data_IF_784551035151
#
_entry.id   IF_784551035151
#
_cell.length_a   1.000
_cell.length_b   1.000
_cell.length_c   1.000
_cell.angle_alpha   90.00
_cell.angle_beta   90.00
_cell.angle_gamma   90.00
#
_symmetry.space_group_name_H-M   'P 1'
#
loop_
_entity.id
_entity.type
_entity.pdbx_description
1 polymer ?
#
# COMPACT_ATOMS: atom_id res chain seq x y z
N UNK A 1 5.80 8.83 -19.53
CA UNK A 1 6.80 7.36 -18.78
C UNK A 1 5.01 6.73 -18.17
N UNK A 2 4.62 5.69 -18.63
CA UNK A 2 3.44 4.95 -17.96
C UNK A 2 4.19 4.37 -15.93
N UNK A 3 3.52 4.85 -15.26
CA UNK A 3 3.52 4.51 -14.06
C UNK A 3 2.70 3.72 -13.24
N UNK A 4 3.19 2.46 -12.69
CA UNK A 4 2.11 1.53 -11.96
C UNK A 4 2.67 1.31 -10.78
N UNK A 5 1.65 1.47 -9.50
CA UNK A 5 2.08 0.79 -7.91
C UNK A 5 1.87 -0.10 -7.09
N UNK A 6 2.66 -1.18 -6.95
CA UNK A 6 2.35 -2.22 -6.51
C UNK A 6 2.46 -2.21 -4.81
N UNK A 7 1.16 -2.12 -4.04
CA UNK A 7 1.07 -2.42 -2.57
C UNK A 7 1.51 -3.46 -1.88
N UNK A 8 2.28 -3.32 -1.30
CA UNK A 8 2.99 -5.15 -0.13
C UNK A 8 1.69 -5.47 0.32
N UNK A 9 1.50 -6.36 0.89
CA UNK A 9 0.22 -6.69 1.74
C UNK A 9 -0.10 -6.03 2.98
N UNK A 10 -1.45 -6.56 3.69
CA UNK A 10 -1.42 -6.16 4.89
C UNK A 10 -1.42 -7.98 5.47
N UNK A 11 -1.06 -7.65 6.77
CA UNK A 11 -1.02 -8.62 7.71
C UNK A 11 -2.64 -8.90 7.93
N UNK A 12 -3.18 -9.93 7.44
CA UNK A 12 -4.53 -10.41 7.55
C UNK A 12 -4.87 -11.33 8.96
N UNK A 13 -3.93 -11.85 9.71
CA UNK A 13 -4.30 -12.47 11.08
C UNK A 13 -3.94 -11.61 12.17
N UNK A 14 -3.50 -10.17 11.93
CA UNK A 14 -3.43 -9.56 13.50
C UNK A 14 -4.62 -8.82 13.87
N UNK A 15 -4.79 -8.39 14.88
CA UNK A 15 -5.81 -7.97 15.86
C UNK A 15 -6.61 -6.85 15.07
N UNK A 16 -6.35 -6.08 14.66
CA UNK A 16 -7.27 -5.82 13.78
C UNK A 16 -7.96 -6.19 12.28
N UNK A 17 -7.46 -7.12 12.09
CA UNK A 17 -7.81 -8.43 10.97
C UNK A 17 -8.95 -8.80 11.53
N UNK A 18 -8.62 -8.98 12.69
CA UNK A 18 -9.90 -10.06 14.01
C UNK A 18 -11.18 -9.04 14.11
N UNK A 19 -10.72 -7.61 13.96
CA UNK A 19 -11.59 -6.88 14.49
C UNK A 19 -12.96 -6.85 13.50
N UNK A 20 -12.26 -6.68 12.09
CA UNK A 20 -13.14 -6.34 10.59
C UNK A 20 -13.88 -8.02 10.32
N UNK A 21 -13.38 -9.06 10.90
CA UNK A 21 -13.89 -10.77 10.36
C UNK A 21 -14.59 -10.58 11.01
N UNK A 22 -14.97 -10.17 12.74
CA UNK A 22 -15.66 -10.04 13.91
C UNK A 22 -17.21 -10.23 13.13
N UNK A 23 -18.22 -10.92 13.50
CA UNK A 23 -20.10 -11.26 13.51
C UNK A 23 -20.52 -10.02 14.45
N UNK A 24 -19.41 -9.78 15.37
CA UNK A 24 -19.73 -8.26 16.46
C UNK A 24 -19.55 -7.32 15.80
N UNK A 25 -18.78 -7.02 15.37
CA UNK A 25 -17.97 -5.87 14.82
C UNK A 25 -19.40 -4.94 14.15
N UNK A 26 -20.11 -3.66 14.86
CA UNK A 26 -20.59 -2.87 14.15
C UNK A 26 -20.45 -1.54 13.25
N UNK A 27 -19.14 -1.33 13.16
CA UNK A 27 -18.27 -0.22 12.47
C UNK A 27 -18.56 -0.48 11.30
N UNK A 28 -18.84 0.92 10.31
CA UNK A 28 -19.27 0.87 8.66
C UNK A 28 -18.92 -0.37 7.94
N UNK A 29 -17.17 -0.37 8.14
CA UNK A 29 -16.06 -1.42 7.19
C UNK A 29 -16.81 -2.89 7.41
N UNK A 30 -17.32 -3.14 9.03
CA UNK A 30 -17.11 -4.97 8.68
C UNK A 30 -18.62 -4.87 8.41
N UNK A 31 -19.55 -4.01 8.52
CA UNK A 31 -20.96 -4.33 7.91
C UNK A 31 -20.77 -3.94 6.45
N UNK A 32 -20.56 -3.73 5.66
CA UNK A 32 -19.70 -3.17 4.41
C UNK A 32 -19.44 -4.77 4.44
N UNK A 33 -18.41 -5.17 4.49
CA UNK A 33 -17.62 -6.39 4.21
C UNK A 33 -18.24 -7.62 4.49
N UNK A 34 -19.08 -7.77 5.59
CA UNK A 34 -20.55 -8.78 5.49
C UNK A 34 -21.65 -8.59 4.68
N UNK A 35 -22.07 -7.56 4.13
CA UNK A 35 -22.88 -7.36 3.19
C UNK A 35 -22.44 -7.52 1.59
N UNK A 36 -23.63 -8.27 1.01
CA UNK A 36 -23.31 -7.92 -0.33
C UNK A 36 -22.68 -7.01 -1.48
N UNK A 37 -22.51 -5.75 -0.65
CA UNK A 37 -21.74 -4.80 -1.21
C UNK A 37 -20.29 -4.69 -1.05
N UNK A 38 -19.61 -5.80 -0.07
CA UNK A 38 -18.35 -5.61 0.28
C UNK A 38 -17.64 -4.01 0.54
N UNK A 39 -16.12 -4.49 0.53
CA UNK A 39 -15.33 -2.78 0.70
C UNK A 39 -14.31 -3.21 -0.43
N UNK A 40 -14.10 -1.94 -0.92
CA UNK A 40 -12.55 -2.42 -1.68
C UNK A 40 -11.16 -2.85 -0.53
N UNK A 41 -10.87 -3.43 -1.17
CA UNK A 41 -9.42 -3.98 -0.55
C UNK A 41 -8.19 -3.06 -0.07
N UNK A 42 -8.22 -1.66 -1.18
CA UNK A 42 -7.33 -0.43 -0.14
C UNK A 42 -7.56 -0.70 0.79
N UNK A 43 -9.51 0.07 1.14
CA UNK A 43 -9.82 0.23 2.38
C UNK A 43 -9.67 0.04 3.47
N UNK A 44 -9.90 -1.73 3.22
CA UNK A 44 -9.71 -2.84 4.18
C UNK A 44 -8.54 -3.10 4.98
N UNK A 45 -7.39 -3.14 3.86
CA UNK A 45 -6.02 -3.10 4.29
C UNK A 45 -5.57 -1.77 5.13
N UNK A 46 -6.49 -0.83 4.76
CA UNK A 46 -5.97 0.52 5.19
C UNK A 46 -6.88 0.75 6.81
N UNK A 47 -7.12 -0.07 7.06
CA UNK A 47 -8.00 -0.48 8.28
C UNK A 47 -6.96 -1.80 8.80
N UNK A 48 -6.86 -2.66 8.59
CA UNK A 48 -5.86 -3.54 8.71
C UNK A 48 -4.37 -3.08 9.68
N UNK A 49 -3.58 -2.37 8.58
CA UNK A 49 -2.12 -2.07 8.56
C UNK A 49 -2.25 -0.41 8.92
N UNK A 50 -3.20 0.35 9.25
CA UNK A 50 -3.47 0.99 9.86
C UNK A 50 -2.00 2.37 9.50
N UNK A 51 -1.36 3.36 9.77
CA UNK A 51 -0.67 4.13 8.51
C UNK A 51 0.19 3.81 7.79
N UNK A 52 0.55 2.70 7.84
CA UNK A 52 1.82 2.36 6.90
C UNK A 52 0.51 1.57 5.39
N UNK A 53 -0.27 0.80 5.63
CA UNK A 53 -1.26 0.90 4.00
C UNK A 53 -1.50 2.01 3.86
N UNK A 54 -1.80 3.27 4.76
CA UNK A 54 -3.00 4.08 4.60
C UNK A 54 -1.89 4.99 3.62
N UNK A 55 -0.86 5.00 4.10
CA UNK A 55 0.12 5.69 3.28
C UNK A 55 0.67 5.56 1.93
N UNK A 56 0.49 4.28 1.46
CA UNK A 56 0.95 3.34 0.39
C UNK A 56 0.08 3.73 -0.53
N UNK A 57 -1.42 3.63 -0.21
CA UNK A 57 -2.70 4.09 -1.14
C UNK A 57 -2.87 5.86 -1.45
N UNK A 58 -2.87 6.67 -0.08
CA UNK A 58 -2.99 7.97 -0.73
C UNK A 58 -1.60 7.99 -1.55
N UNK A 59 -0.48 7.90 -1.14
CA UNK A 59 0.75 8.26 -2.24
C UNK A 59 0.39 7.51 -3.34
N UNK A 60 0.25 6.65 -3.61
CA UNK A 60 -0.29 5.67 -4.83
C UNK A 60 -1.42 6.54 -5.46
N UNK A 61 -2.21 6.99 -5.04
CA UNK A 61 -3.43 7.76 -5.98
C UNK A 61 -3.03 9.13 -6.28
N UNK A 62 -1.47 9.49 -5.41
CA UNK A 62 -1.44 10.89 -5.83
C UNK A 62 -0.67 11.03 -7.03
N UNK A 63 0.29 10.12 -7.19
CA UNK A 63 1.89 9.84 -8.26
C UNK A 63 0.99 8.62 -9.33
N UNK A 64 0.52 7.87 -9.40
CA UNK A 64 -0.41 6.95 -10.56
C UNK A 64 -0.47 7.37 -11.61
N UNK A 65 0.08 7.24 -12.74
CA UNK A 65 0.33 7.47 -14.22
C UNK A 65 0.13 6.47 -15.04
N UNK A 66 -1.06 5.66 -14.94
CA UNK A 66 -1.09 4.40 -16.18
C UNK A 66 -1.58 4.80 -17.41
N UNK A 67 -1.24 3.57 -18.09
CA UNK A 67 -1.79 3.48 -19.41
C UNK A 67 -3.27 3.73 -19.78
N UNK A 68 -3.61 4.88 -20.30
CA UNK A 68 -5.09 4.95 -20.60
C UNK A 68 -5.74 3.94 -20.76
N UNK A 69 -6.81 3.91 -19.95
CA UNK A 69 -8.06 2.86 -19.55
C UNK A 69 -7.34 1.78 -18.32
N UNK A 70 -6.18 1.65 -18.30
CA UNK A 70 -5.92 0.70 -17.64
C UNK A 70 -5.62 0.79 -15.99
N UNK A 71 -5.60 0.10 -14.93
CA UNK A 71 -5.42 0.51 -13.43
C UNK A 71 -4.12 0.68 -12.78
N UNK A 72 -4.09 1.84 -12.61
CA UNK A 72 -2.72 2.39 -11.74
C UNK A 72 -2.13 1.94 -10.13
N UNK A 73 -2.95 1.38 -10.00
CA UNK A 73 -2.66 0.62 -8.28
C UNK A 73 -3.05 -0.92 -8.17
N UNK A 74 -2.30 -1.55 -7.75
CA UNK A 74 -2.79 -2.93 -7.33
C UNK A 74 -1.88 -2.94 -5.82
N UNK A 75 -2.45 -4.09 -5.24
CA UNK A 75 -2.82 -4.80 -4.47
C UNK A 75 -1.84 -5.79 -4.06
N UNK A 76 -0.59 -6.19 -3.60
CA UNK A 76 -0.67 -8.20 -3.67
C UNK A 76 -1.28 -8.34 -2.64
N UNK A 77 -1.79 -9.41 -2.91
CA UNK A 77 -3.04 -10.49 -1.99
C UNK A 77 -2.22 -11.36 -1.64
N UNK A 78 -2.87 -12.46 -0.73
CA UNK A 78 -2.05 -13.62 0.28
C UNK A 78 -2.36 -14.50 -0.79
N UNK A 79 -3.69 -14.75 -1.83
CA UNK A 79 -4.11 -15.95 -2.21
C UNK A 79 -4.70 -15.38 -4.06
N UNK A 80 -4.80 -14.23 -4.01
CA UNK A 80 -4.94 -14.18 -5.68
C UNK A 80 -4.06 -12.94 -6.62
N UNK A 81 -3.13 -13.23 -6.00
CA UNK A 81 -1.76 -12.59 -7.02
C UNK A 81 -2.14 -11.07 -6.86
N UNK A 82 -2.09 -10.11 -7.99
CA UNK A 82 -2.28 -8.61 -8.05
C UNK A 82 -3.75 -8.80 -7.75
N UNK A 83 -4.30 -7.69 -6.96
CA UNK A 83 -5.90 -7.30 -7.45
C UNK A 83 -5.73 -5.20 -7.25
N UNK A 84 -6.53 -4.67 -8.38
CA UNK A 84 -6.90 -3.56 -8.18
C UNK A 84 -7.02 -2.80 -6.79
N UNK A 85 -6.55 -1.65 -5.93
CA UNK A 85 -6.55 -1.42 -4.82
C UNK A 85 -8.28 -0.81 -4.39
N UNK A 86 -8.50 -0.59 -5.78
CA UNK A 86 -10.43 -0.04 -5.47
C UNK A 86 -11.32 -1.89 -5.76
N UNK A 87 -10.47 -2.93 -6.38
CA UNK A 87 -11.48 -4.23 -6.28
C UNK A 87 -12.43 -4.67 -5.06
N UNK A 88 -13.20 -4.86 -4.80
CA UNK A 88 -14.23 -5.14 -3.53
C UNK A 88 -14.33 -6.41 -3.15
N UNK A 89 -13.87 -6.50 -1.72
CA UNK A 89 -13.91 -7.87 -1.42
C UNK A 89 -14.53 -8.05 -0.06
N UNK A 90 -15.10 -9.32 0.19
CA UNK A 90 -16.44 -9.77 1.01
C UNK A 90 -15.64 -10.59 2.11
N UNK A 91 -15.96 -10.52 3.01
CA UNK A 91 -15.74 -11.44 4.54
C UNK A 91 -15.08 -12.49 3.56
N UNK A 92 -15.81 -13.26 3.38
CA UNK A 92 -15.26 -15.20 2.90
C UNK A 92 -13.92 -14.76 2.19
N UNK A 93 -13.57 -13.77 1.02
CA UNK A 93 -12.47 -13.63 0.62
C UNK A 93 -11.25 -12.91 1.38
N UNK A 94 -11.23 -12.02 2.87
CA UNK A 94 -10.89 -12.02 3.56
C UNK A 94 -10.14 -13.01 4.31
N UNK A 95 -11.22 -14.12 4.65
CA UNK A 95 -11.18 -15.32 5.48
C UNK A 95 -9.81 -16.13 4.29
N UNK A 96 -10.10 -16.30 3.04
CA UNK A 96 -8.67 -16.88 2.33
C UNK A 96 -7.69 -16.09 2.33
N UNK A 97 -7.74 -15.23 2.54
CA UNK A 97 -6.53 -14.26 3.16
C UNK A 97 -5.92 -14.30 4.31
N UNK A 98 -6.60 -14.49 4.67
CA UNK A 98 -6.35 -15.07 6.23
C UNK A 98 -5.56 -16.82 6.64
N UNK A 99 -5.75 -17.25 5.48
CA UNK A 99 -5.58 -18.81 5.84
C UNK A 99 -4.42 -19.33 4.71
N UNK A 100 -3.82 -17.65 4.51
CA UNK A 100 -2.44 -18.09 3.18
C UNK A 100 -1.19 -17.41 3.95
N UNK A 101 -0.35 -18.07 4.12
CA UNK A 101 1.04 -16.98 4.83
C UNK A 101 1.53 -16.35 3.59
N UNK A 102 1.87 -15.18 3.71
CA UNK A 102 2.88 -14.50 2.51
C UNK A 102 4.41 -15.27 2.66
N UNK A 103 4.52 -16.65 1.88
CA UNK A 103 5.93 -16.90 1.93
C UNK A 103 6.18 -17.36 0.63
N UNK A 104 7.78 -17.06 0.70
CA UNK A 104 8.01 -17.27 -1.15
C UNK A 104 8.15 -18.58 -2.04
N UNK A 105 7.62 -19.81 -0.93
CA UNK A 105 7.90 -20.93 -1.66
C UNK A 105 6.27 -21.45 -1.76
N UNK A 106 5.15 -20.95 -1.02
CA UNK A 106 3.81 -21.41 -0.86
C UNK A 106 3.35 -21.81 -2.36
N UNK A 107 2.98 -22.47 -2.80
CA UNK A 107 2.15 -22.24 -4.83
C UNK A 107 0.97 -21.50 -4.22
N UNK A 108 0.58 -21.20 -3.67
CA UNK A 108 -1.24 -20.80 -3.39
C UNK A 108 -1.04 -19.42 -3.18
N UNK A 109 -0.05 -18.92 -3.23
CA UNK A 109 0.85 -17.26 -3.06
C UNK A 109 1.41 -17.31 -4.13
N UNK A 110 2.49 -18.10 -4.57
CA UNK A 110 3.11 -17.64 -5.55
C UNK A 110 2.79 -17.71 -6.84
N UNK A 111 2.14 -19.44 -7.39
CA UNK A 111 1.45 -18.90 -8.80
C UNK A 111 0.51 -17.84 -8.96
N UNK A 112 -0.36 -17.33 -8.40
CA UNK A 112 -1.16 -16.21 -9.01
C UNK A 112 -0.47 -14.83 -8.78
N UNK A 113 0.52 -15.01 -7.87
CA UNK A 113 1.24 -13.80 -7.99
C UNK A 113 2.06 -13.66 -9.30
N UNK A 114 2.84 -14.55 -9.58
CA UNK A 114 3.65 -14.52 -11.25
C UNK A 114 2.66 -14.44 -12.57
N UNK A 115 1.96 -14.90 -12.08
CA UNK A 115 0.63 -15.06 -13.07
C UNK A 115 0.69 -13.57 -13.60
N UNK A 116 0.31 -13.29 -12.48
CA UNK A 116 -0.12 -11.17 -12.68
C UNK A 116 1.18 -10.47 -12.71
N UNK A 117 2.30 -10.90 -12.23
CA UNK A 117 3.03 -10.20 -12.07
C UNK A 117 3.80 -9.82 -14.21
N UNK A 118 3.63 -11.18 -14.59
CA UNK A 118 3.89 -11.06 -15.87
C UNK A 118 2.59 -10.30 -16.58
N UNK A 119 1.37 -10.77 -16.04
CA UNK A 119 0.88 -10.21 -17.12
C UNK A 119 0.91 -8.42 -16.60
N UNK A 120 1.26 -8.22 -15.60
CA UNK A 120 1.64 -6.42 -15.48
C UNK A 120 2.95 -6.12 -16.50
N UNK A 121 3.49 -7.03 -16.42
CA UNK A 121 5.06 -6.85 -17.35
C UNK A 121 4.61 -6.92 -18.67
N UNK A 122 3.67 -7.43 -19.29
CA UNK A 122 3.32 -6.93 -20.35
C UNK A 122 2.78 -6.00 -20.77
N UNK A 123 1.45 -5.26 -20.06
CA UNK A 123 0.51 -4.47 -20.01
C UNK A 123 1.16 -2.42 -19.45
N UNK A 124 2.70 -2.90 -18.65
CA UNK A 124 3.00 -1.90 -18.38
C UNK A 124 4.11 -1.28 -19.95
N UNK A 125 4.41 -2.39 -20.73
CA UNK A 125 5.54 -2.20 -21.82
C UNK A 125 7.24 -1.53 -21.39
N UNK A 126 7.91 -1.76 -22.76
CA UNK A 126 9.05 -1.52 -22.05
C UNK A 126 9.85 -0.42 -21.41
N UNK A 127 8.53 0.84 -21.46
CA UNK A 127 9.29 2.11 -21.21
C UNK A 127 8.20 2.46 -20.09
N UNK A 128 7.66 2.00 -19.40
CA UNK A 128 7.07 1.87 -17.91
C UNK A 128 7.00 1.05 -16.98
N UNK A 129 6.91 2.28 -15.46
CA UNK A 129 8.12 1.41 -14.43
C UNK A 129 6.87 1.10 -13.68
N UNK A 130 7.21 0.28 -13.05
CA UNK A 130 6.57 -0.47 -11.70
C UNK A 130 6.92 -0.25 -10.46
N UNK A 131 6.65 0.87 -9.49
CA UNK A 131 7.03 1.14 -8.19
C UNK A 131 6.25 0.19 -7.11
N UNK A 132 7.47 -0.13 -6.12
CA UNK A 132 6.82 -1.15 -4.98
C UNK A 132 6.72 -0.39 -4.01
N UNK A 133 5.39 -0.26 -3.10
CA UNK A 133 5.60 0.36 -2.17
C UNK A 133 5.22 -0.73 -0.95
N UNK A 134 6.57 -1.25 -0.62
CA UNK A 134 6.51 -2.27 0.43
C UNK A 134 7.94 -2.59 0.77
N UNK A 135 7.76 -3.58 1.81
CA UNK A 135 9.36 -3.78 2.74
C UNK A 135 9.89 -4.62 1.47
N UNK A 136 11.20 -4.06 1.16
CA UNK A 136 12.64 -4.68 0.14
C UNK A 136 12.86 -5.83 0.96
N UNK A 137 12.94 -5.78 2.28
CA UNK A 137 13.95 -6.63 3.00
C UNK A 137 13.88 -7.96 2.47
N UNK A 138 12.34 -8.58 2.28
CA UNK A 138 12.23 -9.57 2.44
C UNK A 138 11.95 -9.81 0.68
N UNK A 139 12.32 -11.79 0.43
CA UNK A 139 12.13 -12.18 -1.09
C UNK A 139 10.81 -12.28 -1.26
N UNK A 140 9.86 -12.37 -0.47
CA UNK A 140 8.51 -13.26 -0.81
C UNK A 140 7.99 -12.38 -1.97
N UNK A 141 7.79 -11.38 -2.10
CA UNK A 141 7.14 -10.53 -3.17
C UNK A 141 8.27 -10.33 -4.08
N UNK A 142 9.45 -9.76 -3.69
CA UNK A 142 10.35 -9.18 -4.70
C UNK A 142 11.55 -10.09 -5.48
N UNK A 143 11.22 -11.35 -5.39
CA UNK A 143 11.53 -12.36 -6.23
C UNK A 143 10.84 -12.72 -7.17
N UNK A 144 9.58 -13.23 -7.27
CA UNK A 144 8.68 -13.16 -8.27
C UNK A 144 8.37 -11.66 -9.38
N UNK A 145 8.83 -10.57 -8.66
CA UNK A 145 8.44 -9.29 -9.23
C UNK A 145 9.44 -9.26 -9.77
N UNK A 146 10.15 -9.40 -9.32
CA UNK A 146 11.51 -9.20 -10.38
C UNK A 146 12.28 -9.87 -11.46
N UNK A 147 11.70 -11.72 -11.12
CA UNK A 147 11.57 -11.69 -12.17
C UNK A 147 10.84 -11.88 -13.56
N UNK A 148 9.71 -11.14 -13.29
CA UNK A 148 8.92 -10.76 -14.28
C UNK A 148 9.23 -9.38 -14.56
N UNK A 149 9.56 -8.57 -13.90
CA UNK A 149 9.37 -7.05 -14.20
C UNK A 149 11.03 -6.45 -14.21
N UNK A 150 11.77 -7.24 -14.12
CA UNK A 150 13.55 -6.58 -14.43
C UNK A 150 13.45 -5.09 -13.60
N UNK A 151 14.29 -4.56 -14.84
CA UNK A 151 14.64 -3.40 -14.28
C UNK A 151 13.60 -1.96 -14.42
N UNK A 152 12.24 -2.49 -14.67
CA UNK A 152 11.09 -1.65 -14.20
C UNK A 152 10.84 -1.70 -12.66
N UNK A 153 11.37 -2.40 -11.97
CA UNK A 153 10.68 -2.90 -10.96
C UNK A 153 11.38 -1.82 -9.97
N UNK A 154 10.79 -1.09 -9.35
CA UNK A 154 11.88 0.26 -8.83
C UNK A 154 11.01 0.49 -7.29
N UNK A 155 11.60 1.63 -6.74
CA UNK A 155 10.97 1.21 -5.13
C UNK A 155 11.49 3.08 -4.55
N UNK A 156 11.01 3.28 -3.57
CA UNK A 156 11.46 4.94 -3.31
C UNK A 156 12.76 4.41 -2.10
N UNK A 157 14.20 5.59 -2.84
CA UNK A 157 15.21 5.50 -2.24
C UNK A 157 15.05 5.72 -0.74
N UNK A 158 13.98 6.47 -0.62
CA UNK A 158 14.15 6.97 1.37
C UNK A 158 13.61 5.71 1.93
N UNK A 159 12.82 4.61 1.41
CA UNK A 159 12.20 3.70 2.39
C UNK A 159 13.43 2.53 2.99
N UNK A 160 14.83 3.01 2.71
CA UNK A 160 16.08 2.15 2.74
C UNK A 160 16.02 2.85 4.41
N UNK A 161 16.75 1.44 5.49
CA UNK A 161 16.47 1.98 6.78
C UNK A 161 15.17 2.52 7.72
N UNK A 162 14.15 2.70 7.07
CA UNK A 162 13.07 3.18 7.53
C UNK A 162 12.47 2.47 7.81
N UNK A 163 11.92 2.01 9.34
CA UNK A 163 10.77 0.82 9.53
C UNK A 163 9.08 1.80 8.80
N UNK A 164 8.14 0.71 8.92
CA UNK A 164 6.81 0.54 8.30
C UNK A 164 5.91 1.62 8.51
N UNK A 165 5.94 2.72 9.72
CA UNK A 165 5.44 3.62 10.04
C UNK A 165 5.86 4.61 9.79
N UNK A 166 7.61 4.32 9.98
CA UNK A 166 8.07 5.86 9.14
C UNK A 166 7.84 6.34 7.60
N UNK A 167 8.18 5.26 7.21
CA UNK A 167 7.59 4.78 5.94
C UNK A 167 6.11 5.37 5.72
N UNK A 168 4.90 4.85 6.05
CA UNK A 168 3.87 5.48 6.18
C UNK A 168 3.22 6.88 6.34
N UNK A 169 4.58 7.49 6.97
CA UNK A 169 4.18 9.14 7.31
C UNK A 169 4.73 10.08 6.47
N UNK A 170 5.76 9.17 5.66
CA UNK A 170 6.87 9.70 4.91
C UNK A 170 5.86 10.14 4.01
N UNK A 171 5.48 8.99 2.86
CA UNK A 171 4.39 8.78 1.89
C UNK A 171 3.14 9.68 2.38
N UNK A 172 2.16 10.00 3.36
CA UNK A 172 1.42 10.71 4.05
C UNK A 172 1.76 12.51 3.42
N UNK A 173 2.98 12.16 3.70
CA UNK A 173 3.59 14.06 3.53
C UNK A 173 3.65 14.18 2.32
N UNK A 174 4.42 13.06 1.74
CA UNK A 174 4.83 13.74 0.36
C UNK A 174 3.34 13.74 -1.07
N UNK A 175 2.09 13.11 -0.78
CA UNK A 175 0.96 13.12 -0.65
C UNK A 175 0.15 14.24 -0.65
N UNK A 176 0.31 14.98 0.61
CA UNK A 176 -0.17 16.32 0.73
C UNK A 176 0.71 17.38 0.56
N UNK A 177 1.41 16.85 0.19
CA UNK A 177 2.64 18.43 -0.21
C UNK A 177 2.56 17.82 -1.75
N UNK A 178 2.60 17.16 -2.64
CA UNK A 178 2.20 16.99 -4.34
C UNK A 178 3.76 16.86 -4.75
N UNK A 179 4.65 16.46 -3.39
CA UNK A 179 6.21 15.66 -3.72
C UNK A 179 6.57 14.36 -4.00
N UNK A 180 6.92 14.10 -5.48
CA UNK A 180 7.17 12.78 -5.63
C UNK A 180 8.24 12.60 -5.34
N UNK A 181 9.02 10.83 -4.78
CA UNK A 181 9.83 10.67 -4.29
C UNK A 181 10.67 9.78 -5.51
N UNK A 182 12.03 9.71 -4.96
CA UNK A 182 13.09 9.44 -5.93
C UNK A 182 12.74 8.12 -6.04
N UNK A 183 12.77 7.33 -7.22
CA UNK A 183 13.06 5.85 -7.32
C UNK A 183 14.29 5.33 -7.71
N UNK A 184 14.37 4.07 -7.24
CA UNK A 184 15.71 3.65 -7.79
C UNK A 184 15.34 2.09 -8.09
N UNK A 185 16.37 1.56 -9.09
CA UNK A 185 15.95 0.12 -9.49
C UNK A 185 15.74 -0.96 -8.64
N UNK A 186 15.93 -2.19 -8.55
CA UNK A 186 15.23 -2.56 -7.18
C UNK A 186 16.29 -3.58 -7.71
N UNK A 187 17.11 -4.22 -8.77
CA UNK A 187 17.75 -4.91 -8.57
C UNK A 187 19.24 -5.02 -8.02
N UNK A 188 19.63 -3.31 -7.92
CA UNK A 188 20.72 -3.17 -7.94
C UNK A 188 21.27 -2.17 -6.51
N UNK A 189 20.03 -1.83 -5.55
CA UNK A 189 19.70 -1.68 -4.19
C UNK A 189 20.24 -2.40 -3.33
N UNK A 190 21.39 -1.94 -2.47
CA UNK A 190 21.39 -2.34 -1.16
C UNK A 190 20.46 -2.30 -0.59
N UNK A 191 19.59 -3.41 -0.24
CA UNK A 191 18.21 -3.87 0.39
C UNK A 191 18.36 -3.47 1.81
N UNK A 192 19.90 -2.94 2.68
CA UNK A 192 20.03 -2.52 4.02
C UNK A 192 20.70 -2.05 4.34
N UNK A 193 20.28 -0.45 4.90
CA UNK A 193 21.45 0.78 5.30
C UNK A 193 21.12 1.79 6.51
N UNK A 194 21.88 2.50 6.73
CA UNK A 194 21.57 3.02 7.87
C UNK A 194 20.51 4.11 8.37
N UNK A 195 19.91 4.08 9.46
CA UNK A 195 18.94 4.17 9.81
C UNK A 195 18.53 6.12 9.17
N UNK A 196 17.62 6.06 8.34
CA UNK A 196 17.83 7.90 8.05
C UNK A 196 17.17 8.65 9.36
N UNK A 197 17.40 10.07 9.53
CA UNK A 197 16.70 10.51 10.81
C UNK A 197 15.25 10.63 10.57
N UNK A 198 14.98 10.64 12.31
CA UNK A 198 13.36 10.88 12.31
C UNK A 198 12.55 12.26 11.28
N UNK A 199 11.12 11.79 11.09
CA UNK A 199 10.36 12.76 10.18
C UNK A 199 10.60 13.62 11.17
N UNK A 200 10.05 15.35 10.81
CA UNK A 200 10.77 16.53 11.45
C UNK A 200 8.69 16.25 12.15
N UNK A 201 8.51 16.74 13.12
CA UNK A 201 6.84 17.50 13.85
C UNK A 201 6.07 17.74 12.64
N UNK A 202 4.72 17.14 12.51
CA UNK A 202 4.00 18.39 11.66
C UNK A 202 3.60 19.63 12.54
N UNK A 203 3.92 20.74 11.79
CA UNK A 203 3.53 21.83 12.57
C UNK A 203 2.24 21.96 12.65
N UNK A 204 1.30 21.90 13.54
CA UNK A 204 -0.18 22.13 13.57
C UNK A 204 -0.25 23.65 13.51
N UNK A 205 0.21 24.48 12.54
CA UNK A 205 0.17 26.04 11.75
C UNK A 205 -0.92 26.48 11.55
N UNK A 206 -2.69 25.96 11.99
CA UNK A 206 -3.86 26.15 11.66
C UNK A 206 -4.90 25.91 12.53
N UNK A 207 -4.71 26.49 13.76
CA UNK A 207 -5.68 26.18 15.06
C UNK A 207 -5.22 27.22 16.19
N UNK A 208 -4.83 28.51 15.98
CA UNK A 208 -4.98 29.87 16.81
C UNK A 208 -5.93 30.68 15.89
N UNK A 209 -7.41 30.54 15.82
CA UNK A 209 -8.12 31.13 15.96
C UNK A 209 -7.91 32.42 17.48
N UNK A 210 -7.49 33.72 17.36
CA UNK A 210 -8.23 34.44 18.12
C UNK A 210 -9.30 34.46 18.68
N UNK A 211 -9.28 34.15 19.70
CA UNK A 211 -11.02 34.37 20.55
C UNK A 211 -10.71 36.13 20.81
N UNK A 212 -10.98 36.80 19.71
CA UNK A 212 -11.35 38.16 20.53
C UNK A 212 -12.56 38.57 21.19
N UNK A 213 -12.24 38.31 22.51
CA UNK A 213 -13.03 38.40 23.60
C UNK A 213 -14.32 40.05 23.47
N UNK A 214 -15.33 40.35 23.20
CA UNK A 214 -16.23 41.41 23.50
C UNK A 214 -15.91 42.04 24.44
N UNK A 215 -15.69 43.32 24.97
CA UNK A 215 -16.09 44.40 26.02
C UNK A 215 -17.71 43.87 26.56
N UNK A 216 -18.17 43.92 27.48
CA UNK A 216 -19.24 44.15 27.61
C UNK A 216 -19.41 45.71 27.98
N UNK A 217 -20.29 46.17 27.81
CA UNK A 217 -20.45 47.77 27.94
C UNK A 217 -21.72 47.72 28.85
N UNK A 218 -22.10 48.31 29.35
CA UNK A 218 -22.54 49.00 30.59
C UNK A 218 -23.77 48.38 31.16
#
# INVERSE_FOLDING_TARGET
>A
MSRVFLLSPAYCGGERARLVLSDRAAFDLARRVRGAAGAPIGEVFSFMSGLYFRGKLAYARAFARPPQGRVGIYVITPTDGLRPADETVDLERLRRFASVDIAGDDPRYREPLDRDARRLAEETGTAGEVILLGSIATGKYVEPLLTALGERLRFPLDFVGRGDMSRGGLLLRCARAGTELTYVGLRDAVRRGPRPPRLAPVSNEGGRGTRTTPARSR
#
